data_IF_215866119157
#
_entry.id   IF_215866119157
#
_cell.length_a   1.000
_cell.length_b   1.000
_cell.length_c   1.000
_cell.angle_alpha   90.00
_cell.angle_beta   90.00
_cell.angle_gamma   90.00
#
_symmetry.space_group_name_H-M   'P 1'
#
loop_
_entity.id
_entity.type
_entity.pdbx_description
1 polymer ?
#
# COMPACT_ATOMS: atom_id res chain seq x y z
N UNK A 1 -18.86 12.05 24.36
CA UNK A 1 -17.54 12.08 23.99
C UNK A 1 -16.75 11.23 24.88
N UNK A 2 -16.65 9.58 24.69
CA UNK A 2 -15.96 8.74 25.71
C UNK A 2 -14.54 8.81 25.08
N UNK A 3 -13.61 9.34 25.79
CA UNK A 3 -12.27 9.17 26.40
C UNK A 3 -11.77 8.16 25.97
N UNK A 4 -10.78 7.30 25.30
CA UNK A 4 -10.08 6.19 25.85
C UNK A 4 -9.33 6.30 26.79
N UNK A 5 -9.65 5.41 27.38
CA UNK A 5 -8.95 5.64 28.69
C UNK A 5 -7.09 5.02 28.18
N UNK A 6 -6.40 5.89 28.54
CA UNK A 6 -4.82 5.63 28.75
C UNK A 6 -4.42 4.27 29.19
N UNK A 7 -4.48 3.41 28.50
CA UNK A 7 -3.86 1.77 29.52
C UNK A 7 -2.11 1.92 29.88
N UNK A 8 -2.39 1.64 30.74
CA UNK A 8 -0.71 1.70 31.31
C UNK A 8 0.20 1.12 30.70
N UNK A 9 1.16 1.90 30.86
CA UNK A 9 2.52 1.27 29.87
C UNK A 9 3.21 0.15 31.31
N UNK A 10 2.51 -1.22 30.60
CA UNK A 10 3.04 -2.52 31.03
C UNK A 10 4.24 -2.41 30.49
N UNK A 11 5.52 -2.40 32.25
CA UNK A 11 6.61 -2.36 32.50
C UNK A 11 7.01 -3.47 31.28
N UNK A 12 7.35 -2.98 30.03
CA UNK A 12 8.27 -4.67 29.38
C UNK A 12 9.09 -5.30 30.38
N UNK A 13 8.62 -6.44 30.97
CA UNK A 13 9.76 -7.42 31.66
C UNK A 13 10.20 -7.78 30.31
N UNK A 14 11.93 -7.88 30.11
CA UNK A 14 13.02 -8.50 29.35
C UNK A 14 12.19 -9.29 29.84
N UNK A 15 11.94 -10.71 28.61
CA UNK A 15 12.18 -11.84 28.95
C UNK A 15 13.55 -12.48 28.10
N UNK A 16 14.64 -12.94 29.03
CA UNK A 16 15.88 -12.90 29.03
C UNK A 16 15.93 -14.16 27.75
N UNK A 17 15.01 -14.65 27.42
CA UNK A 17 15.00 -16.61 26.35
C UNK A 17 14.34 -15.48 24.90
N UNK A 18 14.22 -14.37 24.99
CA UNK A 18 14.17 -13.18 23.62
C UNK A 18 15.23 -12.53 23.19
N UNK A 19 16.20 -13.33 22.48
CA UNK A 19 17.50 -12.77 22.04
C UNK A 19 16.79 -12.12 20.33
N UNK A 20 17.00 -10.56 20.88
CA UNK A 20 16.81 -9.36 19.77
C UNK A 20 18.35 -9.63 19.12
N UNK A 21 18.58 -9.56 17.74
CA UNK A 21 18.95 -9.59 16.22
C UNK A 21 20.31 -8.11 17.05
N UNK A 22 21.34 -8.22 17.35
CA UNK A 22 22.03 -7.38 17.50
C UNK A 22 22.82 -6.92 16.47
N UNK A 23 22.76 -5.17 16.12
CA UNK A 23 23.20 -4.75 14.99
C UNK A 23 22.32 -3.00 14.65
N UNK A 24 22.54 -2.82 13.53
CA UNK A 24 22.07 -1.60 12.61
C UNK A 24 21.17 -2.17 11.82
N UNK A 25 19.95 -2.02 11.89
CA UNK A 25 18.89 -2.45 11.25
C UNK A 25 18.22 -1.79 10.40
N UNK A 26 19.02 -1.09 8.97
CA UNK A 26 18.52 0.09 8.46
C UNK A 26 18.27 -0.69 7.19
N UNK A 27 17.11 -0.75 6.94
CA UNK A 27 16.45 -1.44 5.59
C UNK A 27 16.81 -0.23 4.60
N UNK A 28 17.47 -0.92 3.92
CA UNK A 28 17.64 -0.74 2.48
C UNK A 28 16.50 -0.68 1.56
N UNK A 29 15.52 -0.31 2.17
CA UNK A 29 14.25 -0.51 1.19
C UNK A 29 13.75 1.31 0.76
N UNK A 30 13.45 1.10 -0.30
CA UNK A 30 12.76 2.46 -1.35
C UNK A 30 12.24 3.09 -0.28
N UNK A 31 11.97 4.35 -0.27
CA UNK A 31 10.94 4.83 0.64
C UNK A 31 9.89 4.69 -0.37
N UNK A 32 8.52 4.62 1.02
CA UNK A 32 7.48 4.29 0.83
C UNK A 32 6.72 5.87 -0.46
N UNK A 33 5.92 5.02 -1.04
CA UNK A 33 5.37 6.26 -1.82
C UNK A 33 4.66 7.50 -1.67
N UNK A 34 4.97 8.60 -2.01
CA UNK A 34 4.98 10.25 -0.95
C UNK A 34 3.16 10.25 -0.98
N UNK A 35 2.52 11.16 -0.46
CA UNK A 35 1.11 11.68 -0.24
C UNK A 35 0.90 12.12 -2.10
N UNK A 36 2.17 12.94 -2.12
CA UNK A 36 2.32 13.79 -3.76
C UNK A 36 2.10 12.76 -4.59
N UNK A 37 2.46 11.44 -4.15
CA UNK A 37 2.20 10.35 -5.60
C UNK A 37 0.64 9.79 -5.48
N UNK A 38 0.41 9.47 -4.47
CA UNK A 38 -1.21 9.29 -4.30
C UNK A 38 -1.98 10.14 -4.96
N UNK A 39 -1.58 11.43 -4.16
CA UNK A 39 -2.64 12.43 -5.20
C UNK A 39 -2.92 12.83 -6.25
N UNK A 40 -1.42 12.40 -7.14
CA UNK A 40 -1.73 12.43 -8.38
C UNK A 40 -2.33 11.41 -9.33
N UNK A 41 -2.07 10.46 -8.54
CA UNK A 41 -2.66 8.97 -8.93
C UNK A 41 -4.02 8.73 -9.16
N UNK A 42 -4.60 9.28 -7.75
CA UNK A 42 -6.44 9.73 -7.83
C UNK A 42 -6.77 10.61 -8.58
N UNK A 43 -6.21 11.73 -9.09
CA UNK A 43 -6.69 12.49 -9.58
C UNK A 43 -6.63 12.28 -11.06
N UNK A 44 -5.68 11.53 -11.85
CA UNK A 44 -5.65 10.63 -12.68
C UNK A 44 -6.69 9.83 -12.54
N UNK A 45 -6.86 8.67 -12.12
CA UNK A 45 -8.21 7.83 -12.40
C UNK A 45 -9.40 8.86 -12.53
N UNK A 46 -9.79 9.74 -11.49
CA UNK A 46 -10.67 10.24 -11.82
C UNK A 46 -11.31 11.33 -13.18
N UNK A 47 -10.01 12.19 -13.74
CA UNK A 47 -9.93 12.49 -14.77
C UNK A 47 -10.11 11.44 -15.76
N UNK A 48 -10.32 10.23 -15.74
CA UNK A 48 -9.91 8.96 -16.73
C UNK A 48 -11.69 8.70 -16.63
N UNK A 49 -12.55 8.37 -15.52
CA UNK A 49 -13.19 8.56 -14.95
C UNK A 49 -14.39 8.97 -15.88
N UNK A 50 -14.15 10.82 -15.22
CA UNK A 50 -14.90 11.27 -16.18
C UNK A 50 -15.40 11.08 -17.82
N UNK A 51 -13.47 11.00 -17.97
CA UNK A 51 -13.49 11.88 -19.38
C UNK A 51 -14.23 10.08 -20.43
N UNK A 52 -13.98 9.22 -19.53
CA UNK A 52 -14.69 7.93 -20.05
C UNK A 52 -16.08 7.54 -19.32
N UNK A 53 -16.84 8.62 -18.82
CA UNK A 53 -18.00 8.11 -18.21
C UNK A 53 -19.40 7.36 -19.21
N UNK A 54 -19.34 7.52 -20.39
CA UNK A 54 -20.16 7.03 -21.54
C UNK A 54 -19.77 5.86 -22.07
N UNK A 55 -18.73 4.80 -21.41
CA UNK A 55 -17.93 3.42 -21.95
C UNK A 55 -18.39 2.83 -20.68
N UNK A 56 -18.41 1.20 -21.25
CA UNK A 56 -18.29 0.77 -20.30
C UNK A 56 -17.73 -0.58 -20.37
N UNK A 57 -16.60 -0.64 -20.99
CA UNK A 57 -15.50 -1.11 -21.66
C UNK A 57 -13.65 -1.06 -21.05
N UNK A 58 -13.83 -0.29 -19.83
CA UNK A 58 -12.77 -0.33 -19.14
C UNK A 58 -12.23 -0.43 -17.81
N UNK A 59 -11.46 -0.31 -16.93
CA UNK A 59 -11.39 -0.34 -16.10
C UNK A 59 -10.15 0.43 -15.51
N UNK A 60 -10.21 1.22 -14.44
CA UNK A 60 -8.66 2.30 -14.00
C UNK A 60 -8.82 2.24 -12.44
N UNK A 61 -7.50 1.67 -12.17
CA UNK A 61 -7.45 1.59 -10.63
C UNK A 61 -5.65 1.43 -10.34
N UNK A 62 -5.35 2.11 -9.21
CA UNK A 62 -3.92 2.07 -8.75
C UNK A 62 -4.02 0.81 -8.31
N UNK A 63 -2.15 0.55 -8.95
CA UNK A 63 -1.70 -1.01 -7.61
C UNK A 63 -2.22 -2.23 -8.86
N UNK A 64 -2.65 -1.96 -10.05
CA UNK A 64 -2.78 -3.14 -10.73
C UNK A 64 -1.28 -4.15 -11.41
N UNK A 65 -1.64 -5.34 -11.02
CA UNK A 65 -1.07 -6.82 -11.39
C UNK A 65 -1.16 -7.12 -12.55
N UNK A 66 -0.80 -6.95 -13.87
CA UNK A 66 -1.55 -7.17 -15.02
C UNK A 66 -0.79 -8.54 -15.64
N UNK A 67 -1.45 -10.04 -16.03
CA UNK A 67 -0.20 -11.06 -16.07
C UNK A 67 -0.50 -11.09 -17.63
N UNK A 68 0.99 -11.00 -18.60
CA UNK A 68 1.13 -10.80 -19.96
C UNK A 68 1.15 -12.20 -20.22
N UNK A 69 0.73 -13.03 -21.45
CA UNK A 69 1.48 -14.20 -21.54
C UNK A 69 2.35 -13.27 -22.82
N UNK A 70 3.36 -14.45 -22.94
CA UNK A 70 4.36 -13.89 -24.34
C UNK A 70 3.57 -14.15 -25.31
N UNK A 71 2.65 -15.56 -25.46
CA UNK A 71 2.43 -15.89 -26.18
C UNK A 71 1.01 -15.63 -26.70
N UNK A 72 0.65 -14.01 -26.46
CA UNK A 72 -1.11 -13.23 -25.87
C UNK A 72 -1.83 -14.12 -26.19
N UNK A 73 -1.86 -15.32 -25.59
CA UNK A 73 -3.53 -16.03 -25.62
C UNK A 73 -4.58 -15.57 -25.06
N UNK A 74 -5.74 -14.99 -25.28
CA UNK A 74 -7.06 -14.36 -24.96
C UNK A 74 -7.52 -15.12 -23.56
N UNK A 75 -7.22 -16.74 -23.73
CA UNK A 75 -8.00 -17.64 -22.45
C UNK A 75 -6.62 -18.90 -22.66
N UNK A 76 -6.19 -19.25 -21.61
CA UNK A 76 -5.53 -20.63 -21.23
C UNK A 76 -7.04 -21.62 -21.85
#
# INVERSE_FOLDING_TARGET
>A
MTIAESLPLVESHVNPEIIFPEGQFWSDEPPLESNLNLQQIILLIQCLEWWWREREDYFAAGNLTIYYSPNQKKSE
#
